data_IF_149970408883
#
_entry.id   IF_149970408883
#
_cell.length_a   1.000
_cell.length_b   1.000
_cell.length_c   1.000
_cell.angle_alpha   90.00
_cell.angle_beta   90.00
_cell.angle_gamma   90.00
#
_symmetry.space_group_name_H-M   'P 1'
#
loop_
_entity.id
_entity.type
_entity.pdbx_description
1 polymer ?
#
# COMPACT_ATOMS: atom_id res chain seq x y z
N UNK A 1 11.65 13.24 -1.87
CA UNK A 1 11.44 14.68 -1.45
C UNK A 1 11.47 14.70 -0.19
N UNK A 2 12.72 15.39 0.61
CA UNK A 2 12.55 15.30 2.34
C UNK A 2 11.79 16.24 2.91
N UNK A 3 11.65 17.74 2.06
CA UNK A 3 11.05 18.76 2.53
C UNK A 3 9.56 18.96 1.67
N UNK A 4 8.59 19.88 2.96
CA UNK A 4 7.58 20.01 1.83
C UNK A 4 7.51 21.78 2.18
N UNK A 5 6.30 22.22 1.26
CA UNK A 5 6.42 23.92 1.31
C UNK A 5 4.66 24.38 1.61
N UNK A 6 4.79 25.48 2.14
CA UNK A 6 3.39 25.67 2.63
C UNK A 6 3.09 26.83 1.37
N UNK A 7 1.94 27.79 1.84
CA UNK A 7 1.34 28.37 0.20
C UNK A 7 2.62 29.57 0.67
N UNK A 8 3.40 30.08 1.26
CA UNK A 8 4.15 31.44 1.17
C UNK A 8 5.77 30.75 1.30
N UNK A 9 5.71 29.58 0.50
CA UNK A 9 7.14 29.26 0.09
C UNK A 9 8.23 28.27 1.09
N UNK A 10 7.79 28.49 2.33
CA UNK A 10 8.46 27.79 3.66
C UNK A 10 8.67 26.84 3.71
N UNK A 11 10.06 26.16 3.89
CA UNK A 11 10.35 24.85 3.67
C UNK A 11 10.17 24.54 5.18
N UNK A 12 9.89 23.32 5.33
CA UNK A 12 9.84 21.98 6.20
C UNK A 12 10.00 20.95 6.32
N UNK A 13 10.72 20.50 6.34
CA UNK A 13 11.21 18.98 7.39
C UNK A 13 10.71 17.96 7.03
N UNK A 14 10.00 17.20 6.77
CA UNK A 14 8.92 16.20 6.74
C UNK A 14 9.45 15.14 7.89
N UNK A 15 10.01 14.98 9.19
CA UNK A 15 10.41 14.66 10.19
C UNK A 15 9.80 13.08 10.49
N UNK A 16 8.08 13.61 9.70
CA UNK A 16 7.10 12.39 10.82
C UNK A 16 6.89 11.58 9.22
N UNK A 17 7.27 11.66 8.39
CA UNK A 17 6.60 10.66 6.79
C UNK A 17 5.02 10.78 6.86
N UNK A 18 4.75 11.97 6.70
CA UNK A 18 3.20 12.26 6.55
C UNK A 18 2.71 12.06 7.79
N UNK A 19 2.35 10.49 7.97
CA UNK A 19 2.02 9.85 9.01
C UNK A 19 2.41 8.07 9.30
N UNK A 20 3.77 8.49 9.13
CA UNK A 20 4.82 6.94 8.73
C UNK A 20 4.07 6.55 7.36
N UNK A 21 3.62 7.32 6.58
CA UNK A 21 3.28 6.90 4.95
C UNK A 21 4.03 7.48 4.62
N UNK A 22 4.61 7.88 4.06
CA UNK A 22 5.77 8.59 2.96
C UNK A 22 7.27 8.00 3.08
N UNK A 23 7.37 6.63 3.53
CA UNK A 23 8.44 5.92 3.89
C UNK A 23 9.69 6.04 2.75
N UNK A 24 9.39 6.46 1.28
CA UNK A 24 10.10 6.50 0.47
C UNK A 24 10.65 8.10 0.30
N UNK A 25 9.82 8.51 0.69
CA UNK A 25 9.91 10.09 0.50
C UNK A 25 9.14 10.40 -0.50
N UNK A 26 8.96 12.03 -0.16
CA UNK A 26 7.66 12.26 -1.34
C UNK A 26 8.01 12.48 -2.45
N UNK A 27 7.29 12.09 -3.41
CA UNK A 27 7.28 11.89 -4.54
C UNK A 27 8.28 11.42 -5.56
N UNK A 28 8.62 10.47 -5.26
CA UNK A 28 10.01 9.24 -5.48
C UNK A 28 9.58 8.81 -6.75
N UNK A 29 10.18 8.81 -7.46
CA UNK A 29 10.10 9.05 -8.97
C UNK A 29 10.04 7.52 -9.69
N UNK A 30 10.49 6.45 -9.44
CA UNK A 30 10.19 5.15 -9.21
C UNK A 30 9.02 4.62 -9.04
N UNK A 31 8.15 5.57 -8.03
CA UNK A 31 6.69 5.32 -7.73
C UNK A 31 5.78 5.55 -8.59
N UNK A 32 5.82 7.36 -8.85
CA UNK A 32 4.98 7.48 -9.41
C UNK A 32 5.37 7.19 -10.94
N UNK A 33 6.24 7.02 -11.40
CA UNK A 33 6.78 6.38 -12.90
C UNK A 33 5.55 5.37 -12.98
N UNK A 34 5.93 4.04 -11.53
CA UNK A 34 5.09 2.88 -11.54
C UNK A 34 3.27 3.07 -11.69
N UNK A 35 2.73 4.35 -11.15
CA UNK A 35 1.90 4.81 -10.74
C UNK A 35 0.89 5.53 -12.20
N UNK A 36 1.88 6.17 -12.64
CA UNK A 36 0.99 6.86 -13.73
C UNK A 36 1.50 5.79 -14.87
N UNK A 37 2.32 4.86 -14.98
CA UNK A 37 2.08 3.93 -16.50
C UNK A 37 0.96 2.93 -16.18
N UNK A 38 0.92 2.70 -14.68
CA UNK A 38 -0.41 1.50 -14.74
C UNK A 38 -1.91 2.39 -14.73
N UNK A 39 -1.89 3.84 -14.39
CA UNK A 39 -2.73 4.43 -14.50
C UNK A 39 -3.11 4.84 -16.06
N UNK A 40 -2.22 5.14 -17.25
CA UNK A 40 -2.09 5.06 -18.54
C UNK A 40 -3.05 4.12 -18.66
N UNK A 41 -2.76 2.64 -18.05
CA UNK A 41 -2.92 1.10 -18.80
C UNK A 41 -4.36 0.96 -18.28
N UNK A 42 -4.58 0.58 -17.07
CA UNK A 42 -5.77 0.63 -16.26
C UNK A 42 -5.76 0.60 -15.00
N UNK A 43 -6.93 1.54 -14.43
CA UNK A 43 -6.87 2.17 -13.42
C UNK A 43 -7.68 1.41 -12.29
N UNK A 44 -8.84 0.85 -12.47
CA UNK A 44 -9.56 -0.04 -11.51
C UNK A 44 -9.85 -1.62 -12.57
N UNK A 45 -9.71 -2.45 -12.12
CA UNK A 45 -10.64 -3.73 -12.31
C UNK A 45 -10.73 -4.38 -10.69
N UNK A 46 -12.16 -5.26 -10.99
CA UNK A 46 -12.94 -6.24 -10.13
C UNK A 46 -12.32 -7.02 -10.12
N UNK A 47 -12.21 -7.63 -8.34
CA UNK A 47 -11.36 -9.25 -8.55
C UNK A 47 -11.71 -10.22 -9.14
N UNK A 48 -13.28 -9.87 -10.27
CA UNK A 48 -13.79 -11.07 -11.01
C UNK A 48 -13.07 -11.21 -12.22
N UNK A 49 -11.60 -10.61 -12.61
CA UNK A 49 -10.80 -10.57 -13.54
C UNK A 49 -10.05 -11.07 -12.98
N UNK A 50 -8.94 -11.80 -13.80
CA UNK A 50 -7.46 -11.89 -13.71
C UNK A 50 -6.96 -10.45 -13.76
N UNK A 51 -5.87 -9.88 -12.63
CA UNK A 51 -4.69 -9.03 -12.78
C UNK A 51 -3.70 -9.59 -11.80
N UNK A 52 -2.28 -9.77 -13.23
CA UNK A 52 -1.56 -10.08 -12.22
C UNK A 52 -0.75 -9.39 -11.60
N UNK A 53 -0.88 -7.94 -11.00
CA UNK A 53 -0.51 -6.94 -9.72
C UNK A 53 -0.85 -7.19 -9.20
N UNK A 54 -1.84 -7.60 -8.63
CA UNK A 54 -2.23 -8.13 -7.28
C UNK A 54 -2.11 -9.74 -6.83
N UNK A 55 -1.64 -10.63 -7.99
CA UNK A 55 -0.67 -11.83 -7.66
C UNK A 55 0.47 -11.74 -7.28
N UNK A 56 1.19 -10.99 -8.33
CA UNK A 56 2.50 -11.12 -8.10
C UNK A 56 3.16 -10.07 -7.06
N UNK A 57 2.27 -8.87 -6.64
CA UNK A 57 2.20 -8.26 -5.46
C UNK A 57 2.31 -9.06 -4.34
N UNK A 58 0.76 -9.64 -4.29
CA UNK A 58 1.07 -10.95 -2.49
C UNK A 58 2.20 -12.01 -3.03
N UNK A 59 2.52 -12.50 -3.88
CA UNK A 59 3.97 -13.61 -3.77
C UNK A 59 5.07 -12.84 -3.37
N UNK A 60 5.34 -11.42 -3.87
CA UNK A 60 6.55 -10.75 -3.20
C UNK A 60 6.30 -9.90 -1.53
N UNK A 61 5.18 -9.92 -1.23
CA UNK A 61 4.68 -9.47 0.17
C UNK A 61 5.17 -11.00 1.17
N UNK A 62 4.40 -11.73 0.66
CA UNK A 62 4.15 -12.99 1.04
C UNK A 62 5.75 -13.48 1.52
N UNK A 63 6.66 -13.56 0.41
CA UNK A 63 8.35 -13.87 0.60
C UNK A 63 8.57 -13.23 1.69
N UNK A 64 7.98 -12.23 2.01
CA UNK A 64 8.99 -11.43 2.80
C UNK A 64 8.77 -11.91 4.34
N UNK A 65 7.41 -12.30 4.62
CA UNK A 65 6.47 -12.79 6.01
C UNK A 65 7.20 -13.57 6.58
N UNK A 66 7.57 -13.75 7.70
CA UNK A 66 7.95 -15.21 8.84
C UNK A 66 6.68 -16.29 8.68
N UNK A 67 7.51 -16.86 8.62
CA UNK A 67 6.78 -18.66 8.87
C UNK A 67 5.96 -18.93 7.56
N UNK A 68 4.76 -19.29 8.37
CA UNK A 68 3.57 -19.61 7.51
C UNK A 68 2.56 -18.85 6.85
N UNK A 69 2.96 -17.54 7.25
CA UNK A 69 2.35 -16.48 6.53
C UNK A 69 2.67 -16.52 5.22
N UNK A 70 1.11 -16.90 4.74
CA UNK A 70 2.09 -17.17 2.92
C UNK A 70 0.57 -16.85 1.81
N UNK A 71 -0.55 -16.53 2.64
CA UNK A 71 -2.01 -15.80 1.94
C UNK A 71 -1.92 -14.39 2.36
N UNK A 72 -2.20 -13.63 1.14
CA UNK A 72 -2.26 -11.97 1.41
C UNK A 72 -3.92 -11.36 0.89
N UNK A 73 -4.79 -10.65 1.93
CA UNK A 73 -5.80 -10.26 1.47
C UNK A 73 -5.72 -8.77 1.64
N UNK A 74 -5.75 -7.93 0.26
CA UNK A 74 -5.53 -6.46 0.73
C UNK A 74 -6.89 -6.00 0.80
N UNK A 75 -6.57 -4.80 1.98
CA UNK A 75 -7.80 -3.44 1.96
C UNK A 75 -7.15 -2.14 1.82
N UNK A 76 -7.94 -1.22 1.89
CA UNK A 76 -7.46 -0.14 1.39
C UNK A 76 -7.07 0.85 2.41
N UNK A 77 -6.93 0.59 3.91
CA UNK A 77 -6.61 0.81 5.34
C UNK A 77 -5.76 0.51 6.12
N UNK A 78 -5.64 0.81 7.36
CA UNK A 78 -5.24 -0.22 8.51
C UNK A 78 -6.54 -0.30 9.22
N UNK A 79 -7.52 0.66 9.34
CA UNK A 79 -8.54 -0.26 10.02
C UNK A 79 -9.47 -1.47 9.53
N UNK A 80 -9.62 -1.27 7.89
CA UNK A 80 -10.37 -2.43 7.49
C UNK A 80 -9.13 -3.25 7.48
N UNK A 81 -8.17 -3.21 7.68
CA UNK A 81 -6.83 -4.51 8.05
C UNK A 81 -7.46 -5.08 9.06
N UNK A 82 -7.48 -4.35 10.34
CA UNK A 82 -7.99 -4.69 11.73
C UNK A 82 -9.16 -5.41 12.03
N UNK A 83 -10.26 -4.80 10.94
CA UNK A 83 -11.76 -5.43 11.25
C UNK A 83 -11.34 -6.59 10.44
N UNK A 84 -11.16 -7.06 9.42
CA UNK A 84 -10.84 -7.96 8.87
C UNK A 84 -10.09 -8.82 9.47
N UNK A 85 -8.82 -8.36 10.35
CA UNK A 85 -8.18 -9.44 10.94
C UNK A 85 -9.26 -9.87 12.30
N UNK A 86 -10.06 -9.23 13.09
CA UNK A 86 -10.88 -9.35 13.65
C UNK A 86 -12.02 -10.24 13.28
N UNK A 87 -12.62 -10.27 11.99
CA UNK A 87 -13.82 -11.17 12.11
C UNK A 87 -13.28 -12.43 11.43
N UNK A 88 -11.69 -12.57 10.94
CA UNK A 88 -11.05 -13.83 11.20
C UNK A 88 -11.02 -14.42 11.78
N UNK A 89 -10.58 -14.19 12.96
CA UNK A 89 -9.99 -14.65 14.28
C UNK A 89 -11.24 -15.09 14.78
N UNK A 90 -12.87 -14.54 15.09
CA UNK A 90 -13.70 -14.86 15.57
C UNK A 90 -14.44 -15.89 14.46
N UNK A 91 -14.13 -16.10 13.22
CA UNK A 91 -14.75 -17.11 12.17
C UNK A 91 -13.88 -18.39 12.45
N UNK A 92 -12.63 -18.24 12.58
CA UNK A 92 -11.71 -19.40 12.92
C UNK A 92 -12.23 -20.06 14.57
N UNK A 93 -12.71 -19.35 15.44
CA UNK A 93 -13.32 -20.17 16.62
C UNK A 93 -14.21 -20.29 16.94
N UNK A 94 -15.61 -20.44 15.78
CA UNK A 94 -16.84 -21.18 15.90
C UNK A 94 -16.71 -22.72 14.69
#
# INVERSE_FOLDING_TARGET
MQYLFDEKGRRYLDAYGGIATVSCGHCHPEVVDAIVNQTKRLQHSTILYLNPAIAEFAEALASKMPGDLKVVFFTNSGTEANELALMMAQGLTT
#
